data_IF_028910636096
#
_entry.id   IF_028910636096
#
_cell.length_a   1.000
_cell.length_b   1.000
_cell.length_c   1.000
_cell.angle_alpha   90.00
_cell.angle_beta   90.00
_cell.angle_gamma   90.00
#
_symmetry.space_group_name_H-M   'P 1'
#
loop_
_entity.id
_entity.type
_entity.pdbx_description
1 polymer ?
#
# COMPACT_ATOMS: atom_id res chain seq x y z
N UNK A 1 -0.68 -6.67 -12.36
CA UNK A 1 -1.24 -6.35 -11.19
C UNK A 1 0.18 -6.88 -10.06
N UNK A 2 0.21 -5.78 -9.29
CA UNK A 2 1.47 -5.97 -7.96
C UNK A 2 0.60 -5.11 -6.32
N UNK A 3 1.21 -5.83 -5.59
CA UNK A 3 0.76 -5.56 -4.14
C UNK A 3 2.20 -4.27 -3.69
N UNK A 4 1.70 -3.48 -3.57
CA UNK A 4 2.28 -2.64 -3.02
C UNK A 4 2.13 -2.22 -1.35
N UNK A 5 2.95 -1.54 -0.90
CA UNK A 5 2.68 -1.41 0.48
C UNK A 5 2.92 0.15 0.48
N UNK A 6 2.05 0.76 1.41
CA UNK A 6 2.22 2.68 1.67
C UNK A 6 2.49 2.72 3.07
N UNK A 7 3.51 2.93 3.66
CA UNK A 7 3.59 3.57 5.31
C UNK A 7 3.10 4.69 5.34
N UNK A 8 2.25 4.88 6.29
CA UNK A 8 1.38 5.80 6.80
C UNK A 8 2.47 6.72 7.43
N UNK A 9 2.36 8.27 7.15
CA UNK A 9 2.90 8.95 8.23
C UNK A 9 2.15 9.45 9.59
N UNK A 10 2.17 10.94 9.71
CA UNK A 10 1.31 11.20 11.36
C UNK A 10 0.37 11.31 11.28
N UNK A 11 -0.78 11.38 10.06
CA UNK A 11 -2.32 10.72 10.20
C UNK A 11 -2.56 9.88 8.95
N UNK A 12 -2.78 8.47 9.52
CA UNK A 12 -3.11 7.46 8.90
C UNK A 12 -3.96 7.59 7.80
N UNK A 13 -5.37 8.52 8.31
CA UNK A 13 -6.09 8.64 7.54
C UNK A 13 -6.45 9.19 6.59
N UNK A 14 -5.64 10.47 6.54
CA UNK A 14 -5.59 11.71 5.71
C UNK A 14 -4.46 11.19 4.69
N UNK A 15 -3.46 9.99 5.04
CA UNK A 15 -2.37 9.51 4.30
C UNK A 15 -2.92 8.20 3.52
N UNK A 16 -4.26 7.63 4.04
CA UNK A 16 -4.66 6.69 3.16
C UNK A 16 -5.96 7.57 2.31
N UNK A 17 -6.94 8.89 2.12
CA UNK A 17 -7.22 9.69 1.79
C UNK A 17 -6.42 9.93 0.72
N UNK A 18 -5.11 10.51 0.92
CA UNK A 18 -3.99 10.68 0.03
C UNK A 18 -3.67 9.89 -1.65
N UNK A 19 -3.65 8.50 -0.82
CA UNK A 19 -3.12 7.33 -1.75
C UNK A 19 -4.18 7.49 -2.74
N UNK A 20 -5.17 7.21 -2.03
CA UNK A 20 -7.03 6.38 -2.87
C UNK A 20 -6.92 7.61 -3.82
N UNK A 21 -6.74 9.21 -3.76
CA UNK A 21 -6.78 10.01 -4.51
C UNK A 21 -5.82 10.16 -5.58
N UNK A 22 -4.39 10.15 -5.20
CA UNK A 22 -3.45 9.92 -6.04
C UNK A 22 -3.79 8.75 -6.93
N UNK A 23 -3.97 7.67 -6.98
CA UNK A 23 -4.28 6.30 -7.67
C UNK A 23 -5.80 6.34 -8.86
N UNK A 24 -6.64 7.32 -7.85
CA UNK A 24 -7.75 7.49 -8.77
C UNK A 24 -7.41 8.51 -9.97
N UNK A 25 -7.15 9.55 -9.64
CA UNK A 25 -6.41 11.24 -10.54
C UNK A 25 -5.37 10.54 -11.28
N UNK A 26 -4.76 9.44 -10.76
CA UNK A 26 -3.66 8.60 -12.32
C UNK A 26 -3.93 7.76 -12.69
N UNK A 27 -5.45 7.46 -12.87
CA UNK A 27 -5.92 6.57 -13.58
C UNK A 27 -5.14 4.99 -13.23
N UNK A 28 -5.11 5.19 -11.62
CA UNK A 28 -4.46 2.93 -11.89
C UNK A 28 -5.53 2.20 -11.47
N UNK A 29 -5.78 1.08 -11.97
CA UNK A 29 -6.63 0.07 -11.36
C UNK A 29 -6.06 -0.27 -10.13
N UNK A 30 -7.01 -0.20 -9.47
CA UNK A 30 -6.53 -0.38 -7.85
C UNK A 30 -7.56 -0.95 -6.83
N UNK A 31 -7.03 -1.84 -6.18
CA UNK A 31 -8.05 -2.30 -5.06
C UNK A 31 -7.41 -1.82 -3.96
N UNK A 32 -7.77 -1.70 -2.67
CA UNK A 32 -7.30 -1.62 -0.95
C UNK A 32 -7.48 -3.07 -0.74
N UNK A 33 -6.18 -4.20 -0.41
CA UNK A 33 -6.01 -5.38 0.34
C UNK A 33 -6.34 -5.48 1.72
N UNK A 34 -5.37 -4.21 2.25
CA UNK A 34 -5.31 -4.65 3.93
C UNK A 34 -5.31 -3.01 4.18
N UNK A 35 -5.97 -2.43 5.12
CA UNK A 35 -5.79 -1.23 5.85
C UNK A 35 -5.53 -1.49 7.45
N UNK A 36 -3.89 -0.66 8.05
CA UNK A 36 -3.89 -0.56 9.42
C UNK A 36 -3.78 0.89 9.52
N UNK A 37 -3.57 1.69 10.90
CA UNK A 37 -3.01 2.64 11.05
C UNK A 37 -1.40 2.76 10.70
N UNK A 38 -0.47 2.02 10.54
CA UNK A 38 0.78 2.30 9.93
C UNK A 38 0.90 1.91 8.48
N UNK A 39 0.03 1.20 8.14
CA UNK A 39 0.30 1.16 6.79
C UNK A 39 -1.13 0.51 5.94
N UNK A 40 -1.14 0.43 4.51
CA UNK A 40 -2.19 0.22 3.30
C UNK A 40 -1.35 -0.56 2.58
N UNK A 41 -2.01 -1.49 2.29
CA UNK A 41 -1.56 -3.25 0.93
C UNK A 41 -2.46 -2.54 -0.23
N UNK A 42 -2.20 -2.13 -1.23
CA UNK A 42 -3.05 -1.88 -2.23
C UNK A 42 -2.31 -3.04 -3.80
N UNK A 43 -3.24 -3.76 -4.40
CA UNK A 43 -3.14 -4.38 -5.50
C UNK A 43 -3.12 -2.84 -6.47
N UNK A 44 -1.93 -3.23 -7.14
CA UNK A 44 -2.10 -1.82 -8.44
C UNK A 44 -1.13 -2.65 -10.29
N UNK A 45 -1.90 -1.72 -10.91
CA UNK A 45 -1.16 -2.56 -12.20
C UNK A 45 -0.07 -1.71 -12.52
N UNK A 46 0.07 -0.62 -11.92
CA UNK A 46 1.52 -0.06 -12.52
C UNK A 46 2.26 0.37 -11.50
N UNK A 47 3.56 1.21 -10.95
CA UNK A 47 4.66 1.43 -10.37
C UNK A 47 3.85 3.00 -9.82
N UNK A 48 3.54 3.11 -8.52
CA UNK A 48 3.38 4.39 -7.97
C UNK A 48 4.73 5.25 -7.49
N UNK A 49 4.38 6.63 -8.12
CA UNK A 49 5.82 7.61 -7.07
C UNK A 49 5.43 8.33 -6.21
N UNK A 50 6.42 7.79 -5.09
CA UNK A 50 6.06 8.06 -3.57
C UNK A 50 6.73 10.01 -3.59
N UNK A 51 6.92 10.39 -4.58
CA UNK A 51 7.27 11.96 -4.57
C UNK A 51 5.72 12.72 -4.94
N UNK A 52 4.91 11.94 -5.35
CA UNK A 52 3.69 12.75 -5.41
C UNK A 52 2.57 12.52 -3.80
N UNK A 53 3.53 12.12 -2.78
CA UNK A 53 2.39 11.60 -1.81
C UNK A 53 3.03 12.61 -0.63
N UNK A 54 2.63 13.18 0.25
CA UNK A 54 3.17 13.79 1.43
C UNK A 54 2.67 13.39 2.63
N UNK A 55 2.04 12.69 2.71
CA UNK A 55 0.82 11.72 3.92
C UNK A 55 1.78 10.64 3.85
N UNK A 56 2.54 9.88 2.98
CA UNK A 56 3.50 8.57 3.06
C UNK A 56 4.87 8.59 3.44
N UNK A 57 5.48 7.77 4.35
CA UNK A 57 7.04 7.81 4.76
C UNK A 57 7.66 6.56 3.34
N UNK A 58 7.29 6.03 2.90
CA UNK A 58 7.61 4.80 2.11
C UNK A 58 6.67 4.04 1.30
N UNK A 59 7.47 3.75 0.10
CA UNK A 59 6.21 2.57 -0.79
C UNK A 59 7.55 1.70 -1.01
N UNK A 60 6.91 0.15 -1.15
CA UNK A 60 7.73 -0.69 -0.70
C UNK A 60 6.58 -1.95 -2.03
N UNK A 61 7.50 -2.57 -3.00
CA UNK A 61 6.56 -3.82 -3.34
C UNK A 61 6.80 -4.79 -2.78
N UNK A 62 5.60 -5.56 -3.02
CA UNK A 62 5.68 -7.12 -2.01
C UNK A 62 5.94 -7.83 -2.97
N UNK A 63 7.31 -8.62 -2.52
CA UNK A 63 7.70 -9.78 -2.86
C UNK A 63 7.23 -11.17 -3.46
N UNK A 64 6.64 -11.23 -1.53
CA UNK A 64 6.16 -12.67 -1.31
C UNK A 64 5.17 -12.45 -0.25
N UNK A 65 3.89 -13.22 -0.18
CA UNK A 65 3.27 -12.80 0.75
C UNK A 65 3.06 -14.41 1.66
N UNK A 66 2.83 -14.68 2.75
CA UNK A 66 2.56 -15.68 3.26
C UNK A 66 1.99 -15.39 4.59
N UNK A 67 1.52 -16.82 5.50
CA UNK A 67 0.42 -16.60 6.98
C UNK A 67 1.70 -17.37 7.62
N UNK A 68 1.61 -17.29 8.85
CA UNK A 68 2.48 -17.73 9.84
C UNK A 68 1.75 -19.24 10.09
N UNK A 69 0.76 -19.55 9.70
CA UNK A 69 0.17 -20.71 9.64
C UNK A 69 0.93 -21.92 9.06
N UNK A 70 1.86 -21.48 7.89
CA UNK A 70 2.80 -22.74 7.15
C UNK A 70 3.60 -22.75 7.79
N UNK A 71 4.00 -22.70 8.85
CA UNK A 71 5.28 -23.12 9.49
C UNK A 71 4.86 -24.18 10.77
N UNK A 72 4.88 -25.59 10.42
CA UNK A 72 5.28 -26.63 10.77
C UNK A 72 6.30 -27.03 11.23
N UNK A 73 7.00 -26.42 12.32
CA UNK A 73 8.35 -27.50 12.59
C UNK A 73 7.74 -28.38 12.93
N UNK A 74 8.77 -29.28 12.19
CA UNK A 74 8.96 -31.22 12.60
C UNK A 74 10.46 -31.24 12.57
#
# INVERSE_FOLDING_TARGET
MSYFVFIHGKNPILSLAEIVSYLETNGFCHKLVEYRNSFSVFEIDKEPDINKLGGTIKIGKVLVEGSSKDVDEK
#
